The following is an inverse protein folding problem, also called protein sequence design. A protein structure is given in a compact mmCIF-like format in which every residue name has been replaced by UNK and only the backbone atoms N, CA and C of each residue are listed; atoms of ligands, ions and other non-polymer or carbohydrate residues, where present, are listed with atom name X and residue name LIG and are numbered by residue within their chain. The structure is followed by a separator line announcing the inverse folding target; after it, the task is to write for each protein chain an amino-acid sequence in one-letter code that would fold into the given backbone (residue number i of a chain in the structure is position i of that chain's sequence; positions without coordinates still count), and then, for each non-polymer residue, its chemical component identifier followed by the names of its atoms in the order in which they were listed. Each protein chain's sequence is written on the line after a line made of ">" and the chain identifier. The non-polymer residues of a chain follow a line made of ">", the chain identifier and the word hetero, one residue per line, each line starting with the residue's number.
data_IF_983146221373
#
_entry.id   IF_983146221373
#
_cell.length_a   1.000
_cell.length_b   1.000
_cell.length_c   1.000
_cell.angle_alpha   90.00
_cell.angle_beta   90.00
_cell.angle_gamma   90.00
#
_symmetry.space_group_name_H-M   'P 1'
#
loop_
_entity.id
_entity.type
_entity.pdbx_description
1 polymer ?
#
# COMPACT_ATOMS: atom_id res chain seq x y z
N UNK A 1 4.32 6.41 2.78
CA UNK A 1 3.61 5.33 4.27
C UNK A 1 3.63 4.09 4.27
N UNK A 2 3.90 3.55 5.39
CA UNK A 2 4.55 2.62 5.72
C UNK A 2 3.41 1.31 5.57
N UNK A 3 3.41 0.11 5.38
CA UNK A 3 2.71 -0.91 5.65
C UNK A 3 1.44 -1.23 5.91
N UNK A 4 1.80 -0.70 7.26
CA UNK A 4 1.22 -0.61 8.49
C UNK A 4 0.01 0.67 8.44
N UNK A 5 0.40 1.61 7.79
CA UNK A 5 -0.67 2.92 7.46
C UNK A 5 -1.55 2.21 6.46
N UNK A 6 -0.51 2.09 5.70
CA UNK A 6 -1.78 1.63 4.18
C UNK A 6 -2.91 0.21 4.70
N UNK A 7 -2.54 -0.55 5.85
CA UNK A 7 -3.47 -1.45 5.89
C UNK A 7 -4.62 -0.71 6.61
N UNK A 8 -4.37 0.14 7.49
CA UNK A 8 -5.42 1.09 8.40
C UNK A 8 -6.28 1.36 7.69
N UNK A 9 -5.62 2.35 6.08
CA UNK A 9 -6.85 3.00 5.49
C UNK A 9 -7.48 2.21 4.21
N UNK A 10 -7.15 1.32 3.86
CA UNK A 10 -7.72 0.13 2.92
C UNK A 10 -8.75 -0.82 4.01
N UNK A 11 -8.12 -1.07 4.73
CA UNK A 11 -9.01 -2.13 6.21
C UNK A 11 -8.89 -3.26 5.98
N UNK A 12 -7.43 -3.77 5.57
CA UNK A 12 -6.53 -4.43 5.23
C UNK A 12 -5.43 -5.13 6.40
N UNK A 13 -5.38 -6.49 6.42
CA UNK A 13 -3.59 -7.08 7.27
C UNK A 13 -2.60 -6.29 6.35
N UNK A 14 -1.47 -5.77 6.86
CA UNK A 14 -0.11 -5.31 6.38
C UNK A 14 0.19 -6.86 5.42
N UNK A 15 -0.20 -8.31 5.58
CA UNK A 15 0.54 -8.88 4.71
C UNK A 15 -0.65 -8.92 3.52
N UNK A 16 -1.59 -8.87 3.30
CA UNK A 16 -2.79 -8.38 2.24
C UNK A 16 -2.09 -7.07 1.59
N UNK A 17 -1.47 -5.36 1.81
CA UNK A 17 -0.77 -4.46 1.36
C UNK A 17 0.54 -5.21 0.74
N UNK A 18 1.61 -6.25 1.66
CA UNK A 18 2.57 -7.07 1.04
C UNK A 18 2.22 -7.95 -0.45
N UNK A 19 1.00 -8.50 -0.31
CA UNK A 19 0.77 -9.18 -1.22
C UNK A 19 -0.12 -8.36 -2.41
N UNK A 20 -0.58 -7.09 -2.18
CA UNK A 20 -1.08 -6.22 -3.57
C UNK A 20 -0.26 -5.52 -4.15
N UNK A 21 1.31 -5.35 -3.30
CA UNK A 21 2.24 -4.54 -3.94
C UNK A 21 3.00 -5.74 -4.52
N UNK A 22 3.18 -6.70 -4.38
CA UNK A 22 3.88 -8.11 -4.99
C UNK A 22 2.95 -8.04 -6.67
N UNK A 23 1.93 -8.04 -6.49
CA UNK A 23 0.70 -7.93 -7.87
C UNK A 23 1.03 -6.57 -8.95
N UNK A 24 1.71 -6.05 -7.79
CA UNK A 24 1.91 -4.84 -8.80
C UNK A 24 0.37 -3.74 -8.43
N UNK A 25 -0.52 -4.05 -7.61
CA UNK A 25 -1.71 -3.16 -7.49
C UNK A 25 -1.55 -2.05 -6.61
N UNK A 26 -0.13 -1.91 -5.44
CA UNK A 26 0.10 -0.61 -4.95
C UNK A 26 1.84 -0.28 -5.46
N UNK A 27 1.79 0.88 -5.53
CA UNK A 27 2.94 1.17 -5.78
C UNK A 27 4.25 1.15 -4.67
N UNK A 28 4.74 0.97 -4.26
CA UNK A 28 6.11 1.17 -2.97
C UNK A 28 7.44 0.99 -4.04
N UNK A 29 8.45 2.12 -2.92
CA UNK A 29 9.29 2.33 -3.67
C UNK A 29 10.56 2.17 -2.26
N UNK A 30 11.61 1.69 -2.45
CA UNK A 30 12.64 1.81 -1.24
C UNK A 30 13.52 3.10 -1.25
N UNK A 31 13.00 3.92 -0.02
CA UNK A 31 13.58 4.66 0.75
C UNK A 31 14.35 4.56 1.87
N UNK A 32 15.59 4.42 2.03
CA UNK A 32 17.01 4.43 3.29
C UNK A 32 16.86 2.80 3.15
N UNK A 33 16.39 2.78 4.35
CA UNK A 33 16.46 1.20 4.89
C UNK A 33 15.18 0.85 5.02
N UNK A 34 14.03 1.32 4.58
CA UNK A 34 12.70 0.93 4.68
C UNK A 34 11.58 1.16 3.17
N UNK A 35 10.84 0.25 2.94
CA UNK A 35 10.02 0.23 1.96
C UNK A 35 8.71 1.89 2.21
N UNK A 36 8.48 2.65 1.25
CA UNK A 36 7.76 3.67 1.08
C UNK A 36 6.83 3.23 0.40
N UNK A 37 5.48 2.93 0.15
CA UNK A 37 3.78 2.85 0.12
C UNK A 37 3.40 4.10 -0.88
N UNK A 38 3.29 4.47 -1.81
CA UNK A 38 2.95 5.82 -2.39
C UNK A 38 1.06 5.67 -2.18
N UNK A 39 1.04 7.39 -1.58
CA UNK A 39 -0.09 7.42 -1.03
C UNK A 39 -1.19 7.51 -2.59
N UNK A 40 -0.79 8.18 -3.31
CA UNK A 40 -1.76 8.34 -4.25
C UNK A 40 -1.99 6.75 -5.27
N UNK A 41 -0.97 5.74 -4.45
CA UNK A 41 -1.41 4.07 -5.44
C UNK A 41 -2.52 3.73 -4.50
N UNK A 42 -2.73 4.30 -2.86
CA UNK A 42 -3.48 3.62 -2.28
C UNK A 42 -4.99 4.25 -2.56
N UNK A 43 -4.46 5.52 -2.63
CA UNK A 43 -6.09 6.26 -2.86
C UNK A 43 -6.51 5.87 -3.96
N UNK A 44 -5.53 5.73 -5.22
CA UNK A 44 -6.73 4.97 -6.13
C UNK A 44 -7.20 4.00 -6.05
N UNK A 45 -6.45 2.71 -5.25
CA UNK A 45 -7.04 1.84 -5.08
C UNK A 45 -8.61 1.66 -3.91
N UNK A 46 -8.48 2.81 -3.36
CA UNK A 46 -9.58 3.42 -2.30
C UNK A 46 -11.08 3.85 -3.36
N UNK A 47 -10.69 4.59 -4.03
CA UNK A 47 -11.31 4.88 -5.06
C UNK A 47 -11.94 3.95 -6.20
N UNK A 48 -11.50 2.71 -6.19
CA UNK A 48 -11.86 1.40 -6.61
C UNK A 48 -12.79 0.46 -6.29
N UNK A 49 -12.81 0.54 -4.86
CA UNK A 49 -13.55 0.07 -4.13
C UNK A 49 -14.74 0.51 -3.69
N UNK A 50 -15.12 1.39 -3.98
CA UNK A 50 -16.54 2.38 -3.88
C UNK A 50 -17.18 2.14 -5.42
#
# INVERSE_FOLDING_TARGET
>A
MTAREAAKHLVVTSRAVRYMIARGELVAQRRGDGWRISTASVRKRLRAMR
#
